data_IF_272784958920
#
_entry.id   IF_272784958920
#
_cell.length_a   1.000
_cell.length_b   1.000
_cell.length_c   1.000
_cell.angle_alpha   90.00
_cell.angle_beta   90.00
_cell.angle_gamma   90.00
#
_symmetry.space_group_name_H-M   'P 1'
#
loop_
_entity.id
_entity.type
_entity.pdbx_description
1 polymer ?
#
# COMPACT_ATOMS: atom_id res chain seq x y z
N UNK A 1 5.49 2.07 -25.20
CA UNK A 1 4.47 2.48 -24.40
C UNK A 1 4.45 1.85 -23.60
N UNK A 2 4.36 2.57 -22.22
CA UNK A 2 4.29 1.99 -21.01
C UNK A 2 2.87 1.79 -20.30
N UNK A 3 2.41 0.26 -20.07
CA UNK A 3 1.00 0.51 -19.68
C UNK A 3 1.19 0.12 -18.19
N UNK A 4 0.13 1.46 -17.37
CA UNK A 4 -0.33 1.42 -16.44
C UNK A 4 -1.59 1.11 -16.13
N UNK A 5 -1.37 0.61 -15.05
CA UNK A 5 -2.86 0.23 -14.29
C UNK A 5 -2.95 1.15 -12.69
N UNK A 6 -3.69 1.59 -12.95
CA UNK A 6 -4.38 2.72 -12.07
C UNK A 6 -5.50 2.09 -10.87
N UNK A 7 -4.82 1.85 -9.50
CA UNK A 7 -5.69 1.39 -8.78
C UNK A 7 -5.64 2.01 -7.26
N UNK A 8 -7.28 2.06 -7.17
CA UNK A 8 -7.80 3.58 -6.07
C UNK A 8 -8.60 3.05 -5.67
N UNK A 9 -9.49 3.20 -4.71
CA UNK A 9 -10.92 2.86 -4.46
C UNK A 9 -11.90 4.51 -4.02
N UNK A 10 -10.93 5.49 -4.11
CA UNK A 10 -11.62 6.25 -4.77
C UNK A 10 -12.26 6.68 -6.09
N UNK A 11 -13.62 6.89 -6.92
CA UNK A 11 -13.98 6.54 -8.38
C UNK A 11 -13.09 7.92 -9.32
N UNK A 12 -13.50 8.85 -8.00
CA UNK A 12 -12.76 10.61 -8.56
C UNK A 12 -11.34 10.40 -8.84
N UNK A 13 -10.63 10.15 -7.51
CA UNK A 13 -8.87 10.02 -7.66
C UNK A 13 -8.52 9.13 -8.96
N UNK A 14 -9.59 8.09 -9.13
CA UNK A 14 -9.01 7.01 -9.70
C UNK A 14 -9.42 7.55 -11.69
N UNK A 15 -10.40 7.89 -11.62
CA UNK A 15 -10.95 8.90 -13.03
C UNK A 15 -9.75 9.92 -12.82
N UNK A 16 -9.55 10.74 -12.43
CA UNK A 16 -8.46 11.97 -12.28
C UNK A 16 -7.80 11.76 -12.92
N UNK A 17 -6.57 10.30 -12.25
CA UNK A 17 -5.30 10.42 -12.62
C UNK A 17 -5.41 9.86 -13.80
N UNK A 18 -6.48 8.93 -14.25
CA UNK A 18 -6.88 8.16 -15.67
C UNK A 18 -6.71 9.35 -16.49
N UNK A 19 -6.93 10.09 -15.99
CA UNK A 19 -7.44 11.44 -17.52
C UNK A 19 -6.41 11.99 -17.94
N UNK A 20 -5.79 12.59 -17.06
CA UNK A 20 -4.06 13.02 -16.69
C UNK A 20 -3.18 12.49 -17.29
N UNK A 21 -3.25 11.18 -17.44
CA UNK A 21 -1.89 10.20 -18.18
C UNK A 21 -2.63 10.12 -19.01
N UNK A 22 -4.32 10.11 -19.40
CA UNK A 22 -4.02 9.32 -21.21
C UNK A 22 -3.83 10.50 -22.56
N UNK A 23 -3.43 11.67 -21.84
CA UNK A 23 -2.98 12.92 -22.87
C UNK A 23 -1.15 13.05 -23.06
N UNK A 24 -0.79 11.38 -22.47
CA UNK A 24 0.89 11.56 -22.05
C UNK A 24 1.46 10.80 -23.17
N UNK A 25 2.29 11.21 -24.11
CA UNK A 25 2.96 10.58 -24.89
C UNK A 25 3.98 9.86 -24.52
N UNK A 26 3.54 8.36 -24.81
CA UNK A 26 4.53 7.45 -24.34
C UNK A 26 3.65 6.32 -23.04
N UNK A 27 2.84 6.91 -22.92
CA UNK A 27 2.07 6.16 -21.80
C UNK A 27 0.82 6.01 -22.20
N UNK A 28 0.16 4.52 -21.13
CA UNK A 28 -1.05 4.30 -21.77
C UNK A 28 -1.85 3.85 -20.36
N UNK A 29 -2.86 4.08 -20.46
CA UNK A 29 -3.85 3.61 -18.82
C UNK A 29 -4.42 2.40 -19.69
N UNK A 30 -4.19 0.75 -19.37
CA UNK A 30 -4.63 -0.11 -20.02
C UNK A 30 -6.08 -0.70 -18.80
N UNK A 31 -6.21 -0.12 -17.90
CA UNK A 31 -6.97 -0.69 -16.87
C UNK A 31 -6.92 0.39 -15.58
N UNK A 32 -8.14 -0.16 -14.88
CA UNK A 32 -8.53 0.83 -13.46
C UNK A 32 -8.65 -0.86 -12.80
N UNK A 33 -8.70 -0.33 -11.49
CA UNK A 33 -8.64 -1.19 -10.29
C UNK A 33 -9.65 -0.25 -8.91
N UNK A 34 -10.82 -1.06 -8.60
CA UNK A 34 -11.30 -0.19 -7.43
C UNK A 34 -10.70 -1.01 -6.05
N UNK A 35 -9.65 -1.85 -5.93
CA UNK A 35 -9.53 -2.62 -4.87
C UNK A 35 -8.40 -3.42 -5.25
N UNK A 36 -7.65 -3.74 -3.89
CA UNK A 36 -6.34 -4.72 -4.01
C UNK A 36 -6.70 -5.97 -4.84
N UNK A 37 -7.97 -6.71 -4.28
CA UNK A 37 -8.40 -7.80 -5.15
C UNK A 37 -8.62 -7.53 -6.70
N UNK A 38 -9.16 -6.58 -7.64
CA UNK A 38 -9.45 -6.34 -8.40
C UNK A 38 -7.94 -6.17 -9.31
N UNK A 39 -6.86 -5.38 -8.90
CA UNK A 39 -5.98 -5.12 -8.79
C UNK A 39 -4.75 -6.60 -9.69
N UNK A 40 -5.25 -7.16 -8.70
CA UNK A 40 -4.62 -8.79 -8.89
C UNK A 40 -5.18 -9.73 -10.43
N UNK A 41 -6.47 -9.38 -10.38
CA UNK A 41 -7.02 -10.10 -11.46
C UNK A 41 -6.93 -9.41 -13.04
N UNK A 42 -6.79 -7.71 -12.46
CA UNK A 42 -6.41 -6.90 -13.59
C UNK A 42 -4.96 -7.30 -14.29
N UNK A 43 -4.35 -6.94 -13.12
CA UNK A 43 -2.70 -7.63 -13.82
C UNK A 43 -2.40 -8.70 -14.15
N UNK A 44 -3.49 -9.74 -13.93
CA UNK A 44 -3.26 -11.21 -14.70
C UNK A 44 -3.76 -10.76 -16.25
N UNK A 45 -4.62 -10.00 -16.20
CA UNK A 45 -5.31 -10.20 -17.46
C UNK A 45 -4.72 -9.13 -18.61
N UNK A 46 -4.16 -8.19 -17.84
CA UNK A 46 -3.58 -6.99 -19.02
C UNK A 46 -1.96 -6.82 -18.71
N UNK A 47 -1.75 -7.36 -18.25
CA UNK A 47 -0.08 -7.26 -17.51
C UNK A 47 0.85 -5.89 -18.36
N UNK A 48 0.63 -5.53 -16.96
CA UNK A 48 0.79 -3.57 -17.11
C UNK A 48 2.42 -3.95 -16.51
N UNK A 49 2.88 -2.93 -17.01
CA UNK A 49 4.51 -2.40 -16.95
C UNK A 49 4.12 -1.69 -15.53
N UNK A 50 3.61 -0.58 -15.22
CA UNK A 50 3.62 -0.20 -13.59
C UNK A 50 2.08 -0.17 -13.16
N UNK A 51 1.97 -0.39 -11.72
CA UNK A 51 0.63 -0.47 -11.76
C UNK A 51 0.80 0.95 -10.51
N UNK A 52 -0.03 2.21 -10.39
CA UNK A 52 -0.13 3.12 -9.60
C UNK A 52 -0.99 2.63 -8.28
N UNK A 53 -0.26 2.23 -7.18
CA UNK A 53 -1.31 1.61 -6.08
C UNK A 53 -2.05 2.51 -5.00
N UNK A 54 -2.81 2.75 -4.37
CA UNK A 54 -3.57 3.52 -3.77
C UNK A 54 -3.10 2.35 -2.04
N UNK A 55 -2.71 2.63 -0.96
CA UNK A 55 -2.05 2.17 -0.36
C UNK A 55 -2.94 2.30 1.04
N UNK A 56 -3.99 2.79 1.12
CA UNK A 56 -5.69 2.87 2.24
C UNK A 56 -6.90 2.43 0.77
N UNK A 57 -6.83 1.02 1.01
CA UNK A 57 -8.60 0.86 0.64
C UNK A 57 -8.54 -0.09 1.38
N UNK A 58 -9.60 -0.61 1.29
CA UNK A 58 -10.75 -1.90 2.09
C UNK A 58 -9.86 -3.00 1.43
N UNK A 59 -10.07 -3.80 2.36
CA UNK A 59 -10.05 -5.38 2.17
C UNK A 59 -8.34 -5.56 2.35
N UNK A 60 -8.07 -5.96 1.79
CA UNK A 60 -6.58 -6.36 1.36
C UNK A 60 -5.44 -5.13 1.58
N UNK A 61 -5.97 -3.88 0.90
CA UNK A 61 -4.96 -2.78 0.46
C UNK A 61 -3.76 -2.61 -0.25
N UNK A 62 -3.52 -1.77 -0.11
CA UNK A 62 -2.25 -1.77 -1.65
C UNK A 62 -1.24 -2.23 -0.94
N UNK A 63 -0.57 -2.46 0.35
CA UNK A 63 0.49 -3.37 1.23
C UNK A 63 0.41 -4.57 0.74
N UNK A 64 -0.83 -5.41 1.02
CA UNK A 64 -0.92 -6.61 0.90
C UNK A 64 -1.13 -6.86 -0.99
N UNK A 65 -1.43 -6.02 -1.46
CA UNK A 65 -1.57 -5.94 -3.03
C UNK A 65 -0.44 -6.24 -3.75
N UNK A 66 0.25 -5.08 -3.03
CA UNK A 66 1.69 -5.12 -3.86
C UNK A 66 2.80 -6.15 -3.52
N UNK A 67 2.70 -6.74 -2.20
CA UNK A 67 3.26 -8.25 -1.97
C UNK A 67 2.79 -9.24 -2.82
N UNK A 68 1.70 -9.25 -2.83
CA UNK A 68 0.55 -10.43 -3.90
C UNK A 68 1.10 -10.08 -5.53
N UNK A 69 1.05 -8.71 -5.84
CA UNK A 69 1.24 -8.83 -7.87
C UNK A 69 2.91 -9.17 -7.61
N UNK A 70 3.78 -8.43 -6.42
CA UNK A 70 4.87 -8.67 -7.04
C UNK A 70 5.22 -9.93 -6.90
N UNK A 71 5.37 -10.84 -6.10
CA UNK A 71 5.32 -12.36 -5.75
C UNK A 71 4.70 -12.99 -7.19
N UNK A 72 3.72 -12.52 -7.38
CA UNK A 72 3.59 -13.42 -8.92
C UNK A 72 3.84 -12.68 -10.28
N UNK A 73 3.77 -11.38 -10.36
CA UNK A 73 4.66 -11.05 -11.52
C UNK A 73 5.93 -10.13 -10.87
N UNK A 74 6.77 -10.29 -10.96
CA UNK A 74 8.19 -9.90 -10.23
C UNK A 74 8.57 -8.82 -11.18
N UNK A 75 8.71 -9.08 -12.32
CA UNK A 75 8.71 -7.57 -13.65
C UNK A 75 7.87 -6.66 -13.27
N UNK A 76 6.63 -6.26 -12.82
CA UNK A 76 5.15 -5.51 -12.88
C UNK A 76 6.16 -4.66 -11.98
N UNK A 77 6.22 -2.89 -11.92
CA UNK A 77 6.81 -2.03 -11.31
C UNK A 77 5.41 -1.27 -10.29
N UNK A 78 5.59 -1.35 -9.19
CA UNK A 78 4.24 -0.81 -8.19
C UNK A 78 4.95 0.45 -7.71
N UNK A 79 4.35 1.63 -8.25
CA UNK A 79 4.32 3.12 -7.38
C UNK A 79 3.11 3.33 -6.25
N UNK A 80 3.32 3.64 -4.98
CA UNK A 80 2.62 3.71 -4.65
C UNK A 80 2.19 5.28 -4.24
N UNK A 81 0.66 5.30 -4.37
CA UNK A 81 0.15 6.94 -4.64
C UNK A 81 -1.18 6.96 -3.60
N UNK A 82 -0.48 7.96 -2.10
CA UNK A 82 -0.74 8.17 -0.90
C UNK A 82 -1.66 8.97 -0.39
N UNK A 83 -2.68 9.65 0.12
CA UNK A 83 -2.54 10.37 1.36
C UNK A 83 -1.12 10.31 2.33
N UNK A 84 -0.39 9.06 2.66
CA UNK A 84 -0.07 8.49 4.04
C UNK A 84 1.91 9.09 3.60
N UNK A 85 1.53 9.98 4.08
CA UNK A 85 3.03 10.17 4.56
C UNK A 85 3.72 9.96 5.94
N UNK A 86 2.74 9.86 6.52
CA UNK A 86 3.34 8.90 7.37
C UNK A 86 3.67 7.60 7.84
N UNK A 87 5.26 7.35 8.23
CA UNK A 87 5.14 5.83 8.61
C UNK A 87 4.51 4.84 9.11
N UNK A 88 4.29 3.95 9.28
CA UNK A 88 5.24 2.98 8.58
C UNK A 88 4.96 2.82 7.15
N UNK A 89 4.15 3.19 6.42
CA UNK A 89 3.58 2.75 5.17
C UNK A 89 4.95 3.07 4.05
N UNK A 90 5.17 4.36 4.29
CA UNK A 90 6.23 4.68 3.08
C UNK A 90 7.52 3.10 3.32
N UNK A 91 7.86 2.72 4.47
CA UNK A 91 9.16 1.82 4.80
C UNK A 91 8.56 0.79 4.49
N UNK A 92 7.16 0.48 4.95
CA UNK A 92 6.79 -1.41 4.62
C UNK A 92 6.64 -1.37 3.30
N UNK A 93 5.87 -0.29 2.23
CA UNK A 93 5.80 -0.55 1.44
C UNK A 93 7.36 -0.74 0.06
N UNK A 94 8.35 -0.28 0.93
CA UNK A 94 9.41 -0.32 -0.36
C UNK A 94 10.26 -1.64 0.03
N UNK A 95 9.96 -1.87 1.19
CA UNK A 95 10.63 -2.99 1.40
C UNK A 95 9.55 -4.33 1.03
N UNK A 96 8.15 -4.20 0.96
CA UNK A 96 7.80 -5.25 0.30
C UNK A 96 8.20 -4.88 -1.64
N UNK A 97 8.79 -4.21 -2.22
CA UNK A 97 9.58 -4.45 -3.16
C UNK A 97 8.51 -2.68 -4.37
N UNK A 98 8.08 -2.19 -3.72
CA UNK A 98 7.68 -1.24 -4.44
C UNK A 98 8.61 -0.57 -4.81
N UNK A 99 8.61 -0.01 -6.15
CA UNK A 99 9.82 0.44 -6.86
C UNK A 99 9.83 2.32 -6.74
N UNK A 100 8.31 3.13 -6.37
CA UNK A 100 8.19 4.43 -6.21
C UNK A 100 7.13 4.47 -4.73
N UNK A 101 6.94 5.72 -4.46
CA UNK A 101 6.11 6.48 -3.39
C UNK A 101 6.17 7.88 -3.87
N UNK A 102 4.84 7.90 -4.05
CA UNK A 102 3.76 9.44 -4.64
C UNK A 102 3.27 9.81 -3.61
N UNK A 103 3.02 11.18 -3.37
CA UNK A 103 1.77 11.50 -2.38
C UNK A 103 0.56 11.78 -3.10
N UNK A 104 -0.26 11.94 -3.18
CA UNK A 104 -1.25 12.42 -3.72
C UNK A 104 -1.45 13.70 -4.41
N UNK A 105 -0.96 14.50 -3.28
CA UNK A 105 -0.64 15.90 -3.84
C UNK A 105 0.66 16.15 -5.23
N UNK A 106 0.43 15.13 -5.58
CA UNK A 106 1.70 15.05 -6.76
C UNK A 106 1.06 15.65 -8.04
N UNK A 107 1.86 16.78 -8.45
CA UNK A 107 1.40 17.05 -9.99
C UNK A 107 2.06 16.25 -11.25
N UNK A 108 0.75 16.23 -12.21
CA UNK A 108 1.51 15.19 -13.13
C UNK A 108 2.56 15.51 -13.63
N UNK A 109 3.62 16.28 -13.91
CA UNK A 109 4.66 16.06 -14.02
C UNK A 109 5.91 15.18 -13.51
N UNK A 110 5.46 15.11 -12.07
CA UNK A 110 6.09 14.48 -10.84
C UNK A 110 5.68 13.04 -11.12
N UNK A 111 4.73 12.81 -11.56
CA UNK A 111 3.59 11.01 -11.70
C UNK A 111 4.50 10.56 -13.30
N UNK A 112 4.59 11.58 -13.74
CA UNK A 112 5.02 10.70 -15.37
C UNK A 112 6.52 10.54 -14.97
N UNK A 113 7.37 11.67 -14.37
CA UNK A 113 8.68 11.38 -14.30
C UNK A 113 8.87 9.97 -13.31
N UNK A 114 8.20 9.65 -12.19
CA UNK A 114 8.30 8.77 -11.24
C UNK A 114 7.69 7.24 -12.26
N UNK A 115 6.79 7.47 -13.30
CA UNK A 115 6.46 6.25 -13.79
C UNK A 115 7.63 6.26 -14.96
N UNK A 116 8.47 6.93 -15.58
CA UNK A 116 9.03 6.60 -16.80
C UNK A 116 10.32 6.14 -15.76
N UNK A 117 10.39 6.75 -14.31
CA UNK A 117 12.05 5.98 -13.89
C UNK A 117 11.83 4.65 -13.15
N UNK A 118 10.74 4.17 -12.93
CA UNK A 118 10.81 3.10 -12.73
C UNK A 118 10.81 1.80 -13.59
N UNK A 119 9.68 2.60 -14.48
CA UNK A 119 9.85 1.51 -15.82
C UNK A 119 11.28 1.29 -15.91
N UNK A 120 12.18 2.49 -15.98
CA UNK A 120 13.42 2.33 -16.25
C UNK A 120 14.65 1.17 -15.51
N UNK A 121 13.71 1.03 -14.30
CA UNK A 121 14.63 0.13 -13.44
C UNK A 121 15.22 1.07 -12.44
N UNK A 122 14.43 1.94 -11.87
CA UNK A 122 15.26 3.05 -11.10
C UNK A 122 13.90 3.06 -9.78
N UNK A 123 14.58 3.40 -9.00
CA UNK A 123 13.47 3.70 -7.82
C UNK A 123 13.08 5.29 -7.68
N UNK A 124 12.10 5.53 -7.34
CA UNK A 124 11.35 6.80 -7.34
C UNK A 124 10.73 7.03 -5.57
N UNK A 125 11.11 7.79 -4.82
CA UNK A 125 10.81 8.67 -3.86
C UNK A 125 10.15 9.75 -3.99
N UNK A 126 8.76 10.25 -3.61
CA UNK A 126 8.66 12.23 -3.68
C UNK A 126 9.66 12.53 -2.92
N UNK A 127 10.28 13.50 -2.82
CA UNK A 127 11.02 14.49 -2.00
C UNK A 127 10.68 14.53 -0.91
N UNK A 128 9.51 14.71 -0.42
CA UNK A 128 8.74 14.90 0.92
C UNK A 128 9.22 13.74 1.76
N UNK A 129 8.52 12.47 0.97
CA UNK A 129 9.00 11.67 1.67
C UNK A 129 9.99 10.85 2.33
N UNK A 130 11.08 11.06 1.08
CA UNK A 130 12.56 10.80 1.20
C UNK A 130 13.29 11.89 2.23
N UNK A 131 12.75 12.97 2.61
CA UNK A 131 13.26 14.20 3.67
C UNK A 131 12.84 13.39 4.78
N UNK A 132 11.60 12.71 5.11
CA UNK A 132 10.78 12.33 6.43
C UNK A 132 11.61 10.80 6.95
N UNK A 133 12.07 10.37 5.73
CA UNK A 133 12.71 8.64 6.18
C UNK A 133 14.45 9.16 6.63
N UNK A 134 14.92 9.37 5.89
CA UNK A 134 15.90 10.34 6.41
C UNK A 134 16.09 11.48 7.39
N UNK A 135 15.32 11.84 8.07
CA UNK A 135 15.38 12.64 9.51
C UNK A 135 15.24 11.65 10.37
N UNK A 136 13.78 10.59 9.81
CA UNK A 136 13.16 9.46 11.02
C UNK A 136 14.68 8.68 11.56
N UNK A 137 15.31 8.62 10.36
CA UNK A 137 16.91 7.30 10.56
C UNK A 137 17.85 8.17 11.32
N UNK A 138 17.38 9.32 11.71
CA UNK A 138 18.87 10.31 12.95
C UNK A 138 18.26 10.46 14.25
N UNK A 139 16.53 10.25 14.48
CA UNK A 139 16.15 10.25 15.45
C UNK A 139 16.01 9.37 16.41
N UNK A 140 16.33 9.31 17.78
CA UNK A 140 16.40 8.10 18.34
C UNK A 140 15.02 7.44 18.98
N UNK A 141 14.59 6.58 18.71
CA UNK A 141 13.18 5.87 18.91
C UNK A 141 12.09 6.67 19.48
N UNK A 142 11.64 7.67 18.68
CA UNK A 142 10.15 7.36 18.69
C UNK A 142 9.16 6.58 18.12
N UNK A 143 9.41 5.57 18.28
CA UNK A 143 8.88 4.34 17.09
C UNK A 143 7.32 4.27 17.08
N UNK A 144 6.58 4.38 16.04
CA UNK A 144 4.98 3.59 16.19
C UNK A 144 5.56 2.49 16.97
N UNK A 145 4.53 2.18 18.13
CA UNK A 145 4.71 0.76 18.39
C UNK A 145 4.53 -0.15 17.46
N UNK A 146 3.52 -0.02 16.75
CA UNK A 146 3.45 -0.85 14.92
C UNK A 146 5.10 -1.31 14.48
N UNK A 147 6.23 -0.34 14.73
CA UNK A 147 7.59 -0.74 14.24
C UNK A 147 7.54 -2.31 14.81
N UNK A 148 7.60 -2.51 15.90
CA UNK A 148 7.55 -4.02 16.49
C UNK A 148 7.35 -5.09 15.93
N UNK A 149 6.08 -4.63 14.32
CA UNK A 149 5.57 -5.89 14.13
C UNK A 149 6.20 -6.06 12.72
N UNK A 150 5.97 -7.63 12.25
CA UNK A 150 6.70 -8.16 10.98
C UNK A 150 5.76 -7.41 10.11
N UNK A 151 6.43 -7.35 8.94
CA UNK A 151 5.25 -6.95 7.61
C UNK A 151 3.93 -7.92 7.63
N UNK A 152 4.03 -9.31 8.33
CA UNK A 152 2.42 -10.18 8.31
C UNK A 152 1.82 -9.48 9.20
N UNK A 153 2.76 -9.59 10.53
CA UNK A 153 1.69 -8.83 11.11
C UNK A 153 0.89 -7.69 11.16
N UNK A 154 1.51 -6.31 10.64
CA UNK A 154 1.34 -5.01 10.22
C UNK A 154 -0.15 -5.66 9.33
N UNK A 155 -0.04 -6.43 8.27
CA UNK A 155 -1.14 -6.00 7.11
C UNK A 155 -2.45 -6.70 8.09
N UNK A 156 -2.38 -8.29 9.03
CA UNK A 156 -3.55 -8.74 9.90
C UNK A 156 -3.87 -7.62 10.77
N UNK A 157 -3.06 -6.63 11.11
CA UNK A 157 -3.43 -5.59 12.12
C UNK A 157 -4.31 -4.63 11.32
N UNK A 158 -4.08 -4.11 10.00
CA UNK A 158 -4.86 -3.38 9.17
C UNK A 158 -6.41 -4.20 8.74
N UNK A 159 -5.90 -5.29 8.86
CA UNK A 159 -7.44 -6.44 7.96
C UNK A 159 -8.28 -6.33 9.55
N UNK A 160 -7.46 -6.13 10.29
CA UNK A 160 -8.52 -6.46 11.69
C UNK A 160 -9.50 -4.81 11.93
N UNK A 161 -8.22 -4.22 12.01
CA UNK A 161 -9.11 -2.29 12.18
C UNK A 161 -9.46 -2.19 11.20
N UNK A 162 -9.38 -2.96 10.10
CA UNK A 162 -10.81 -2.74 8.72
C UNK A 162 -11.99 -3.78 9.17
N UNK A 163 -12.23 -3.84 10.18
CA UNK A 163 -13.62 -4.81 10.79
C UNK A 163 -13.52 -6.06 9.71
N UNK A 164 -12.50 -6.83 9.58
CA UNK A 164 -12.44 -7.76 8.52
C UNK A 164 -12.48 -9.26 9.73
N UNK A 165 -13.51 -9.74 9.06
CA UNK A 165 -13.33 -11.22 10.09
C UNK A 165 -12.29 -12.47 10.32
N UNK A 166 -12.36 -13.18 10.76
CA UNK A 166 -10.95 -14.15 10.91
C UNK A 166 -11.01 -14.97 10.04
N UNK A 167 -12.34 -15.04 9.13
CA UNK A 167 -11.89 -16.25 8.08
C UNK A 167 -12.36 -15.46 6.99
N UNK A 168 -12.63 -14.16 6.39
CA UNK A 168 -12.16 -13.38 5.72
C UNK A 168 -10.81 -13.38 5.14
N UNK A 169 -9.75 -12.47 6.74
CA UNK A 169 -8.82 -12.75 6.55
C UNK A 169 -7.44 -13.87 5.91
N UNK A 170 -8.02 -14.96 6.91
CA UNK A 170 -7.74 -16.52 6.71
C UNK A 170 -7.72 -16.94 4.78
N UNK A 171 -9.13 -16.70 4.29
CA UNK A 171 -9.28 -16.67 2.93
C UNK A 171 -8.51 -15.88 2.06
N UNK A 172 -8.06 -14.61 2.21
CA UNK A 172 -7.54 -13.36 1.29
C UNK A 172 -5.96 -14.03 1.64
N UNK A 173 -5.15 -14.15 2.31
CA UNK A 173 -3.99 -14.42 3.16
C UNK A 173 -3.78 -16.03 2.82
N UNK A 174 -4.49 -16.64 2.84
CA UNK A 174 -4.36 -18.16 2.41
C UNK A 174 -3.71 -18.84 3.61
N UNK A 175 -4.01 -18.71 4.64
CA UNK A 175 -3.54 -18.88 6.05
C UNK A 175 -5.20 -19.84 6.28
N UNK A 176 -4.91 -20.51 7.90
CA UNK A 176 -5.52 -21.41 8.35
C UNK A 176 -6.31 -20.31 9.46
N UNK A 177 -7.75 -20.16 9.64
CA UNK A 177 -8.18 -19.32 11.05
C UNK A 177 -7.31 -19.26 12.06
N UNK A 178 -6.54 -20.51 12.37
CA UNK A 178 -6.46 -20.82 13.29
C UNK A 178 -4.61 -19.81 13.72
N UNK A 179 -3.61 -20.14 12.67
CA UNK A 179 -2.62 -19.58 11.77
C UNK A 179 -3.26 -17.84 12.32
N UNK A 180 -3.85 -17.11 12.21
CA UNK A 180 -4.89 -16.02 11.91
C UNK A 180 -5.00 -15.81 13.24
N UNK A 181 -5.31 -16.10 14.40
CA UNK A 181 -5.80 -16.34 15.57
C UNK A 181 -4.09 -16.11 15.89
N UNK A 182 -2.94 -17.05 15.58
CA UNK A 182 -1.90 -16.88 16.22
C UNK A 182 -1.07 -15.49 16.01
N UNK A 183 -1.16 -14.74 14.64
CA UNK A 183 -0.72 -13.95 14.21
C UNK A 183 -1.24 -12.79 15.30
N UNK A 184 -2.66 -12.50 15.62
CA UNK A 184 -3.71 -11.54 16.58
C UNK A 184 -2.88 -11.60 17.88
N UNK A 185 -3.30 -12.86 18.58
CA UNK A 185 -2.36 -12.85 19.60
C UNK A 185 -1.10 -12.47 19.75
N UNK A 186 0.11 -12.73 18.84
CA UNK A 186 1.13 -12.01 18.92
C UNK A 186 1.29 -10.38 18.87
N UNK A 187 -0.04 -9.86 17.64
CA UNK A 187 0.04 -8.81 17.84
C UNK A 187 -0.01 -7.97 19.12
N UNK A 188 -0.97 -8.44 19.63
CA UNK A 188 -2.01 -8.23 20.72
C UNK A 188 -0.49 -8.25 22.10
N UNK A 189 0.65 -9.08 22.00
CA UNK A 189 1.20 -9.39 22.97
C UNK A 189 2.45 -8.13 22.47
N UNK A 190 2.70 -8.05 21.61
CA UNK A 190 4.02 -6.86 20.64
C UNK A 190 3.39 -5.64 21.09
N UNK A 191 1.93 -5.62 20.93
CA UNK A 191 1.64 -3.80 21.24
C UNK A 191 1.20 -3.81 22.53
N UNK A 192 1.13 -4.73 23.33
CA UNK A 192 1.29 -5.18 25.07
C UNK A 192 -1.00 -4.50 25.11
N UNK A 193 -1.21 -5.10 24.31
CA UNK A 193 -3.26 -4.66 24.22
C UNK A 193 -3.92 -6.22 24.50
N UNK A 194 -4.75 -5.72 24.24
CA UNK A 194 -5.80 -7.28 24.97
C UNK A 194 -7.03 -7.77 24.05
N UNK A 195 -7.13 -6.38 22.83
CA UNK A 195 -8.38 -6.67 22.51
C UNK A 195 -8.57 -6.02 20.79
N UNK A 196 -8.99 -6.22 20.19
CA UNK A 196 -9.61 -5.47 18.46
C UNK A 196 -9.77 -4.30 18.14
N UNK A 197 -10.50 -3.87 19.81
CA UNK A 197 -10.71 -2.08 19.69
C UNK A 197 -10.08 -1.55 20.50
N UNK A 198 -9.04 -2.04 21.33
CA UNK A 198 -7.55 -1.45 21.95
C UNK A 198 -6.90 -1.22 20.42
N UNK A 199 -6.77 -2.34 19.81
CA UNK A 199 -5.90 -2.24 18.12
C UNK A 199 -6.23 -0.83 17.87
N UNK A 200 -7.63 -1.26 17.32
CA UNK A 200 -8.01 0.08 16.27
C UNK A 200 -7.48 1.21 17.07
N UNK A 201 -7.84 1.57 18.23
CA UNK A 201 -7.72 2.92 19.31
C UNK A 201 -6.25 3.76 19.20
N UNK A 202 -5.69 2.24 19.14
CA UNK A 202 -4.17 2.42 18.61
C UNK A 202 -3.66 2.91 17.20
N UNK A 203 -4.45 2.38 16.71
CA UNK A 203 -3.92 2.47 14.88
C UNK A 203 -4.22 3.95 14.60
N UNK A 204 -5.82 4.31 14.86
CA UNK A 204 -6.21 5.52 15.00
C UNK A 204 -5.04 6.73 15.60
N UNK A 205 -4.82 6.63 16.58
CA UNK A 205 -3.89 7.00 17.49
C UNK A 205 -2.45 7.43 16.75
N UNK A 206 -1.77 6.47 15.86
CA UNK A 206 -0.59 6.57 15.31
C UNK A 206 -1.30 6.47 13.75
N UNK A 207 -2.18 7.27 13.69
CA UNK A 207 -2.88 7.56 12.16
C UNK A 207 -2.23 6.20 11.01
N UNK A 208 -2.21 5.48 11.81
CA UNK A 208 -2.47 3.94 10.66
C UNK A 208 -4.08 3.91 9.88
N UNK A 209 -5.30 4.17 10.39
CA UNK A 209 -6.24 4.72 9.43
C UNK A 209 -6.90 6.04 10.10
N UNK A 210 -8.09 6.17 9.31
CA UNK A 210 -8.43 7.73 9.26
C UNK A 210 -9.28 7.16 10.56
N UNK A 211 -9.72 8.41 11.19
CA UNK A 211 -10.85 7.90 11.94
C UNK A 211 -12.73 8.71 11.95
N UNK A 212 -12.63 9.05 10.34
CA UNK A 212 -13.70 9.51 9.89
C UNK A 212 -14.66 8.10 9.28
N UNK A 213 -15.38 8.00 9.77
CA UNK A 213 -15.91 6.65 9.27
C UNK A 213 -17.39 7.26 9.07
#
# INVERSE_FOLDING_TARGET
MIRXLVVDDHDLVRTGITRMLADIDGLQVVGQAESGEESLLKARELKPDVVLMDVKMPXIGGLEATRKLLRSHPDIKVVAVTVCEEDPFPTRLLQAGAAGYLTKGAGLPEMVQAIRLVFAGQRYISPQIAQQLAIKSFQPTNDSPFDALSEREIQIALMIVGCQKVQIISDKLCLSPKTVNTYRYRIFEKLSISSDVELTLLAVRHGMVDASL
#
